data_IF_942864163627
#
_entry.id   IF_942864163627
#
_cell.length_a   1.000
_cell.length_b   1.000
_cell.length_c   1.000
_cell.angle_alpha   90.00
_cell.angle_beta   90.00
_cell.angle_gamma   90.00
#
_symmetry.space_group_name_H-M   'P 1'
#
loop_
_entity.id
_entity.type
_entity.pdbx_description
1 polymer ?
#
# COMPACT_ATOMS: atom_id res chain seq x y z
N UNK A 1 0.54 22.07 27.53
CA UNK A 1 0.86 22.61 26.10
C UNK A 1 0.84 21.05 25.31
N UNK A 2 -0.27 21.49 24.32
CA UNK A 2 -0.56 20.36 23.58
C UNK A 2 -0.40 20.73 22.01
N UNK A 3 0.66 19.80 21.27
CA UNK A 3 1.07 20.03 19.64
C UNK A 3 0.36 19.90 19.16
N UNK A 4 0.19 20.03 17.32
CA UNK A 4 -0.29 20.20 16.66
C UNK A 4 -0.78 18.67 16.45
N UNK A 5 -1.64 18.12 16.86
CA UNK A 5 -2.00 17.10 15.75
C UNK A 5 -3.26 17.52 14.70
N UNK A 6 -1.99 17.52 13.32
CA UNK A 6 -2.17 17.44 12.44
C UNK A 6 -3.12 16.51 11.90
N UNK A 7 -4.81 16.70 12.13
CA UNK A 7 -5.52 15.79 12.00
C UNK A 7 -5.69 15.51 10.60
N UNK A 8 -5.36 13.96 10.60
CA UNK A 8 -5.56 13.23 9.40
C UNK A 8 -6.85 13.42 8.69
N UNK A 9 -6.91 13.47 7.08
CA UNK A 9 -8.08 13.46 6.69
C UNK A 9 -8.81 12.36 6.63
N UNK A 10 -10.54 12.42 6.60
CA UNK A 10 -11.28 11.20 6.39
C UNK A 10 -11.47 10.56 5.36
N UNK A 11 -10.02 10.50 4.78
CA UNK A 11 -10.17 9.45 3.10
C UNK A 11 -8.73 8.86 3.16
N UNK A 12 -9.48 7.13 3.30
CA UNK A 12 -8.39 6.48 2.77
C UNK A 12 -8.36 6.09 1.41
N UNK A 13 -6.62 6.31 1.05
CA UNK A 13 -6.51 5.17 -0.42
C UNK A 13 -6.19 4.07 -0.41
N UNK A 14 -6.62 3.12 0.47
CA UNK A 14 -6.66 1.50 0.87
C UNK A 14 -7.29 1.37 1.78
N UNK A 15 -8.91 0.93 1.96
CA UNK A 15 -9.54 0.82 3.00
C UNK A 15 -9.32 -0.57 3.33
N UNK A 16 -9.20 -0.66 4.71
CA UNK A 16 -9.03 -2.30 4.95
C UNK A 16 -10.39 -2.78 4.67
N UNK A 17 -10.65 -3.84 4.53
CA UNK A 17 -11.42 -4.82 4.05
C UNK A 17 -11.80 -6.32 4.73
N UNK A 18 -13.23 -6.64 5.25
CA UNK A 18 -12.86 -8.47 5.83
C UNK A 18 -12.47 -9.32 4.65
N UNK A 19 -12.62 -8.70 3.73
CA UNK A 19 -11.79 -9.75 2.17
C UNK A 19 -10.49 -9.96 2.26
N UNK A 20 -9.57 -9.20 3.07
CA UNK A 20 -8.05 -9.38 3.36
C UNK A 20 -7.54 -10.44 4.65
N UNK A 21 -9.04 -10.98 5.18
CA UNK A 21 -8.55 -11.23 6.21
C UNK A 21 -8.14 -12.60 5.95
N UNK A 22 -7.29 -13.47 6.11
CA UNK A 22 -6.86 -14.77 5.81
C UNK A 22 -7.45 -15.52 7.13
N UNK A 23 -7.95 -15.11 8.58
CA UNK A 23 -8.38 -15.88 9.43
C UNK A 23 -7.36 -16.60 10.10
N UNK A 24 -5.82 -15.71 9.90
CA UNK A 24 -4.64 -16.25 10.99
C UNK A 24 -4.57 -14.96 11.51
N UNK A 25 -5.40 -14.29 13.07
CA UNK A 25 -5.18 -13.38 13.21
C UNK A 25 -3.73 -12.40 13.64
N UNK A 26 -2.64 -13.49 13.68
CA UNK A 26 -1.19 -12.68 13.77
C UNK A 26 -1.06 -12.53 12.20
N UNK A 27 -1.70 -12.66 11.10
CA UNK A 27 -1.31 -11.82 10.08
C UNK A 27 -1.88 -11.02 9.71
N UNK A 28 -3.77 -11.15 9.88
CA UNK A 28 -4.45 -10.36 9.65
C UNK A 28 -4.06 -8.69 10.59
N UNK A 29 -3.91 -8.83 11.57
CA UNK A 29 -3.51 -7.35 12.38
C UNK A 29 -1.51 -7.13 11.57
N UNK A 30 -0.95 -7.61 11.29
CA UNK A 30 -0.13 -7.22 9.86
C UNK A 30 -0.27 -6.48 9.14
N UNK A 31 -1.36 -7.32 8.10
CA UNK A 31 -1.96 -6.75 7.15
C UNK A 31 -2.36 -5.04 7.30
N UNK A 32 -3.30 -5.28 8.58
CA UNK A 32 -3.68 -3.72 8.87
C UNK A 32 -2.61 -3.05 8.87
N UNK A 33 -2.10 -3.32 9.57
CA UNK A 33 -0.59 -2.13 9.78
C UNK A 33 0.06 -1.49 8.67
N UNK A 34 0.12 -2.57 7.44
CA UNK A 34 0.56 -2.54 6.51
C UNK A 34 -0.33 -1.63 5.86
N UNK A 35 -1.36 -1.82 5.76
CA UNK A 35 -2.84 -0.77 5.16
C UNK A 35 -2.50 0.88 5.93
N UNK A 36 -2.80 0.54 6.64
CA UNK A 36 -2.36 1.57 7.60
C UNK A 36 -1.12 2.91 7.28
N UNK A 37 0.16 2.26 6.94
CA UNK A 37 1.67 2.57 6.65
C UNK A 37 0.88 3.41 5.02
N UNK A 38 0.67 2.31 4.13
CA UNK A 38 0.21 2.70 3.15
C UNK A 38 -0.36 3.88 2.84
N UNK A 39 -1.77 4.03 3.32
CA UNK A 39 -2.71 5.20 3.87
C UNK A 39 -1.39 6.46 4.53
N UNK A 40 -0.94 6.06 4.97
CA UNK A 40 -0.49 7.61 5.20
C UNK A 40 0.40 7.84 4.19
N UNK A 41 1.41 6.75 3.27
CA UNK A 41 2.46 7.45 2.47
C UNK A 41 1.39 8.04 1.20
N UNK A 42 0.40 7.81 1.15
CA UNK A 42 -0.57 8.41 0.15
C UNK A 42 -1.07 9.41 0.48
N UNK A 43 -0.97 10.27 1.90
CA UNK A 43 -1.78 11.49 2.19
C UNK A 43 -0.18 11.95 1.99
N UNK A 44 0.90 11.71 2.33
CA UNK A 44 1.61 12.74 2.26
C UNK A 44 2.80 12.74 0.81
N UNK A 45 2.33 12.18 -0.48
CA UNK A 45 2.41 12.15 -1.66
C UNK A 45 1.42 13.72 -2.03
N UNK A 46 0.32 13.26 -1.54
CA UNK A 46 -0.90 14.56 -1.73
C UNK A 46 -0.46 15.74 -1.75
N UNK A 47 0.03 16.08 -0.59
CA UNK A 47 0.09 17.10 0.57
C UNK A 47 1.05 18.34 -0.31
N UNK A 48 1.92 17.43 -1.34
CA UNK A 48 3.39 18.47 -1.75
C UNK A 48 4.38 19.21 -0.41
N UNK A 49 3.67 18.61 1.32
CA UNK A 49 4.39 18.68 2.08
C UNK A 49 5.58 17.46 2.03
N UNK A 50 6.61 18.08 2.31
CA UNK A 50 7.79 17.58 2.86
C UNK A 50 8.47 15.61 1.80
N UNK A 51 9.25 15.89 0.96
CA UNK A 51 9.91 14.36 0.60
C UNK A 51 10.69 13.68 1.48
N UNK A 52 11.02 14.80 2.51
CA UNK A 52 11.65 13.88 3.83
C UNK A 52 10.76 13.08 4.21
N UNK A 53 9.60 13.33 4.50
CA UNK A 53 8.69 12.68 5.04
C UNK A 53 8.16 11.28 4.78
N UNK A 54 7.52 11.48 3.37
CA UNK A 54 7.70 10.55 2.49
C UNK A 54 8.45 9.33 2.24
N UNK A 55 9.59 9.91 2.59
CA UNK A 55 10.93 8.88 2.23
C UNK A 55 10.77 7.99 3.80
N UNK A 56 10.69 8.61 4.68
CA UNK A 56 10.46 8.46 6.08
C UNK A 56 9.39 7.05 6.42
N UNK A 57 8.53 7.36 5.46
CA UNK A 57 7.56 6.37 5.93
C UNK A 57 7.04 5.38 5.11
N UNK A 58 7.86 5.45 3.70
CA UNK A 58 8.33 4.37 2.98
C UNK A 58 9.70 3.78 3.64
N UNK A 59 10.30 4.24 4.06
CA UNK A 59 11.44 3.30 4.65
C UNK A 59 10.36 2.56 5.86
N UNK A 60 9.61 3.38 6.72
CA UNK A 60 8.89 1.95 7.70
C UNK A 60 7.94 0.79 7.04
N UNK A 61 7.09 1.38 5.91
CA UNK A 61 6.84 0.36 5.01
C UNK A 61 7.59 -0.66 4.77
N UNK A 62 8.61 -0.45 4.33
CA UNK A 62 9.78 -1.87 3.89
C UNK A 62 10.19 -2.56 5.04
N UNK A 63 10.48 -1.87 6.06
CA UNK A 63 10.58 -2.49 7.67
C UNK A 63 9.66 -3.40 7.87
N UNK A 64 8.43 -2.84 8.14
CA UNK A 64 7.44 -3.53 8.22
C UNK A 64 7.01 -4.78 7.21
N UNK A 65 7.14 -4.10 6.06
CA UNK A 65 6.64 -5.41 5.17
C UNK A 65 8.35 -6.97 5.12
N UNK A 66 9.29 -6.22 5.63
CA UNK A 66 10.46 -7.65 6.00
C UNK A 66 9.81 -8.12 6.90
N UNK A 67 9.32 -7.24 8.38
CA UNK A 67 9.04 -8.01 9.59
C UNK A 67 7.70 -9.54 9.08
N UNK A 68 6.77 -8.43 8.46
CA UNK A 68 5.57 -9.82 7.90
C UNK A 68 5.87 -11.03 7.26
N UNK A 69 6.73 -10.06 6.51
CA UNK A 69 7.39 -11.50 5.27
C UNK A 69 7.94 -12.34 6.04
N UNK A 70 8.62 -11.97 7.47
CA UNK A 70 9.57 -13.30 8.05
C UNK A 70 8.69 -13.87 8.86
N UNK A 71 7.68 -12.96 9.81
CA UNK A 71 6.46 -13.85 10.13
C UNK A 71 5.39 -15.31 9.30
N UNK A 72 5.29 -14.24 8.21
CA UNK A 72 4.56 -15.14 7.31
C UNK A 72 5.00 -16.49 7.03
N UNK A 73 6.91 -16.67 6.54
CA UNK A 73 7.10 -17.51 6.01
C UNK A 73 7.45 -18.57 6.96
N UNK A 74 7.54 -17.84 8.41
CA UNK A 74 7.93 -19.13 9.38
C UNK A 74 6.88 -19.72 9.79
N UNK A 75 5.53 -19.45 9.26
CA UNK A 75 4.18 -19.96 9.49
C UNK A 75 3.98 -20.75 8.46
N UNK A 76 3.94 -20.53 7.53
CA UNK A 76 4.13 -21.62 5.90
C UNK A 76 4.71 -22.73 5.89
N UNK A 77 6.07 -22.21 6.13
CA UNK A 77 7.40 -23.58 6.41
C UNK A 77 7.16 -24.51 7.03
N UNK A 78 5.78 -24.54 8.24
CA UNK A 78 6.08 -25.44 8.98
C UNK A 78 4.53 -26.25 8.16
N UNK A 79 3.68 -25.86 7.25
CA UNK A 79 3.33 -26.61 6.09
C UNK A 79 3.85 -26.72 4.96
N UNK A 80 4.57 -26.05 4.36
CA UNK A 80 4.77 -26.52 3.21
C UNK A 80 6.57 -26.36 2.90
N UNK A 81 7.57 -26.56 4.11
CA UNK A 81 8.62 -26.56 3.50
C UNK A 81 9.36 -28.10 2.44
N UNK A 82 10.14 -27.47 1.76
CA UNK A 82 10.30 -28.02 0.57
C UNK A 82 9.65 -27.82 -0.70
N UNK A 83 8.59 -27.27 -0.53
CA UNK A 83 7.99 -27.40 -1.42
C UNK A 83 7.75 -26.22 -2.42
N UNK A 84 7.52 -26.41 -3.94
CA UNK A 84 7.44 -25.25 -4.81
C UNK A 84 6.39 -24.16 -4.39
N UNK A 85 5.51 -24.28 -3.93
CA UNK A 85 4.50 -23.68 -2.70
C UNK A 85 5.67 -22.53 -2.10
N UNK A 86 5.68 -23.20 -1.26
CA UNK A 86 6.82 -22.14 -0.16
C UNK A 86 8.11 -21.38 -1.10
N UNK A 87 8.69 -21.73 -2.19
CA UNK A 87 9.47 -21.39 -2.76
C UNK A 87 8.84 -19.96 -4.16
N UNK A 88 7.75 -20.47 -4.43
CA UNK A 88 7.36 -18.97 -4.92
C UNK A 88 6.89 -18.06 -4.64
N UNK A 89 6.46 -18.25 -3.08
CA UNK A 89 5.31 -17.25 -2.31
C UNK A 89 6.61 -16.82 -1.70
N UNK A 90 8.32 -17.58 -1.24
CA UNK A 90 9.48 -16.48 -0.99
C UNK A 90 10.07 -15.49 -2.21
N UNK A 91 9.83 -15.79 -3.09
CA UNK A 91 10.64 -15.26 -4.79
C UNK A 91 9.48 -13.92 -4.74
N UNK A 92 8.34 -14.13 -4.46
CA UNK A 92 6.89 -13.19 -4.72
C UNK A 92 7.59 -11.89 -3.86
N UNK A 93 8.22 -12.23 -2.90
CA UNK A 93 8.90 -11.31 -1.84
C UNK A 93 9.64 -10.51 -1.97
N UNK A 94 10.44 -11.78 -2.70
CA UNK A 94 11.93 -10.64 -3.09
C UNK A 94 11.48 -9.74 -4.22
N UNK A 95 10.77 -10.50 -5.14
CA UNK A 95 10.61 -9.45 -5.98
C UNK A 95 9.76 -7.96 -5.75
N UNK A 96 9.25 -8.22 -4.46
CA UNK A 96 8.80 -6.49 -3.86
C UNK A 96 9.99 -5.90 -3.77
N UNK A 97 10.91 -6.46 -3.00
CA UNK A 97 11.76 -5.66 -2.70
C UNK A 97 12.51 -5.00 -3.90
N UNK A 98 12.90 -5.73 -4.77
CA UNK A 98 13.51 -5.85 -6.34
C UNK A 98 12.57 -4.40 -7.32
N UNK A 99 11.85 -4.56 -6.94
CA UNK A 99 10.74 -3.32 -7.58
C UNK A 99 11.03 -2.06 -6.87
N UNK A 100 11.02 -2.23 -5.77
CA UNK A 100 11.19 -0.84 -4.91
C UNK A 100 12.33 -0.39 -5.20
N UNK A 101 13.46 -1.37 -5.53
CA UNK A 101 15.08 -0.56 -5.63
C UNK A 101 15.25 -0.04 -6.62
N UNK A 102 14.09 -0.65 -7.83
CA UNK A 102 14.20 -0.18 -9.21
C UNK A 102 13.86 1.52 -9.17
N UNK A 103 12.66 1.40 -8.50
CA UNK A 103 12.28 2.90 -8.60
C UNK A 103 13.12 3.76 -7.59
N UNK A 104 13.63 3.29 -6.56
CA UNK A 104 14.77 4.16 -5.83
C UNK A 104 15.70 4.81 -7.08
N UNK A 105 16.21 4.15 -7.82
CA UNK A 105 17.12 3.88 -8.52
C UNK A 105 16.82 4.71 -9.41
N UNK A 106 15.97 4.92 -10.16
CA UNK A 106 15.66 5.91 -10.90
C UNK A 106 14.94 7.39 -10.16
N UNK A 107 14.40 7.09 -9.15
CA UNK A 107 14.51 8.78 -8.55
C UNK A 107 15.53 9.11 -8.35
N UNK A 108 16.70 8.42 -7.88
CA UNK A 108 18.14 9.13 -7.65
C UNK A 108 18.56 9.23 -8.95
N UNK A 109 17.89 9.02 -10.16
CA UNK A 109 18.75 9.66 -11.69
C UNK A 109 18.09 10.82 -12.41
N UNK A 110 16.69 11.44 -11.12
CA UNK A 110 16.27 12.56 -11.28
C UNK A 110 14.85 12.36 -12.38
N UNK A 111 14.17 11.34 -12.08
CA UNK A 111 12.74 10.67 -12.73
C UNK A 111 12.17 10.92 -11.50
N UNK A 112 11.25 12.26 -11.67
CA UNK A 112 9.92 13.04 -10.99
C UNK A 112 8.52 12.20 -10.63
N UNK A 113 8.30 11.34 -11.55
CA UNK A 113 7.39 10.52 -11.56
C UNK A 113 7.54 9.11 -11.30
N UNK A 114 8.42 9.07 -10.64
CA UNK A 114 8.77 7.73 -9.44
C UNK A 114 8.26 7.52 -8.50
N UNK A 115 7.79 8.41 -8.17
CA UNK A 115 7.10 7.77 -6.69
C UNK A 115 5.26 7.81 -6.74
N UNK A 116 4.48 8.76 -7.68
CA UNK A 116 2.94 7.81 -8.03
C UNK A 116 3.55 6.99 -9.12
N UNK A 117 4.44 5.97 -9.84
CA UNK A 117 4.48 4.90 -10.34
C UNK A 117 4.98 3.75 -9.05
N UNK A 118 5.16 4.19 -8.33
CA UNK A 118 5.74 3.41 -6.91
C UNK A 118 4.84 3.02 -5.94
N UNK A 119 3.63 3.99 -5.79
CA UNK A 119 2.78 3.97 -4.83
C UNK A 119 1.32 2.98 -5.22
N UNK A 120 1.52 3.46 -6.39
CA UNK A 120 0.72 2.79 -7.46
C UNK A 120 1.12 1.07 -7.88
N UNK A 121 2.41 0.86 -7.36
CA UNK A 121 3.22 -1.00 -7.25
C UNK A 121 2.52 -1.24 -6.40
N UNK A 122 2.78 -0.27 -4.79
CA UNK A 122 3.00 -0.60 -3.51
C UNK A 122 1.51 -1.24 -3.11
N UNK A 123 0.29 -0.14 -3.47
CA UNK A 123 -1.06 -0.33 -3.59
C UNK A 123 -1.34 -1.80 -4.38
N UNK A 124 -1.21 -1.73 -5.82
CA UNK A 124 -1.16 -3.47 -6.52
C UNK A 124 -1.23 -4.85 -5.79
N UNK A 125 0.18 -4.41 -5.30
CA UNK A 125 1.03 -5.77 -5.18
C UNK A 125 0.67 -5.84 -4.33
N UNK A 126 0.39 -5.22 -3.07
CA UNK A 126 0.39 -5.23 -1.88
C UNK A 126 -1.32 -6.54 -1.42
N UNK A 127 -2.40 -5.45 -2.45
CA UNK A 127 -3.75 -6.30 -2.50
C UNK A 127 -3.73 -7.64 -3.43
N UNK A 128 -2.87 -7.66 -4.32
CA UNK A 128 -2.89 -9.16 -5.04
C UNK A 128 -2.33 -9.76 -3.97
N UNK A 129 -0.98 -9.82 -3.70
CA UNK A 129 -0.41 -10.26 -2.42
C UNK A 129 -1.20 -11.19 -1.67
N UNK A 130 -1.98 -10.07 -0.87
CA UNK A 130 -3.17 -10.73 -0.15
C UNK A 130 -4.26 -11.85 -0.31
N UNK A 131 -5.18 -11.27 -1.51
CA UNK A 131 -6.24 -11.91 -1.82
C UNK A 131 -5.78 -13.06 -2.43
N UNK A 132 -4.68 -12.84 -3.06
CA UNK A 132 -4.53 -14.41 -4.10
C UNK A 132 -2.83 -15.42 -3.24
N UNK A 133 -2.31 -14.98 -2.72
CA UNK A 133 -1.12 -15.77 -2.51
C UNK A 133 -1.31 -16.20 -0.80
N UNK A 134 -1.56 -15.17 0.00
CA UNK A 134 -1.50 -15.15 1.41
C UNK A 134 -3.06 -16.01 2.20
N UNK A 135 -4.41 -15.63 1.66
CA UNK A 135 -5.89 -15.90 1.89
C UNK A 135 -5.33 -17.50 0.55
N UNK A 136 -4.56 -17.71 -0.16
CA UNK A 136 -4.48 -19.16 -0.61
C UNK A 136 -3.95 -20.39 0.15
N UNK A 137 -2.86 -19.40 0.82
CA UNK A 137 -1.72 -20.77 1.73
C UNK A 137 -2.60 -20.40 2.90
N UNK A 138 -3.36 -19.39 3.82
CA UNK A 138 -4.03 -19.86 4.56
C UNK A 138 -5.07 -20.65 4.91
N UNK A 139 -5.89 -20.69 3.73
CA UNK A 139 -6.91 -22.05 3.28
C UNK A 139 -6.63 -23.00 3.47
N UNK A 140 -4.92 -23.50 2.50
CA UNK A 140 -4.34 -24.77 2.37
C UNK A 140 -3.90 -24.86 4.07
N UNK A 141 -3.42 -23.96 4.60
CA UNK A 141 -3.03 -24.57 6.33
C UNK A 141 -4.15 -25.20 7.15
N UNK A 142 -5.56 -24.41 6.91
CA UNK A 142 -6.60 -24.68 7.33
C UNK A 142 -6.93 -26.02 7.02
N UNK A 143 -7.01 -26.56 5.66
CA UNK A 143 -7.47 -27.71 4.99
C UNK A 143 -6.51 -28.65 5.89
N UNK A 144 -4.84 -28.77 5.81
CA UNK A 144 -4.17 -29.54 5.77
C UNK A 144 -4.01 -29.66 7.26
N UNK A 145 -4.54 -29.07 8.56
CA UNK A 145 -4.99 -29.32 9.74
C UNK A 145 -5.84 -29.99 10.16
N UNK A 146 -6.71 -30.05 8.63
CA UNK A 146 -8.08 -31.34 8.97
C UNK A 146 -7.61 -32.56 8.57
N UNK A 147 -6.29 -32.52 8.16
CA UNK A 147 -5.66 -33.74 7.69
C UNK A 147 -5.77 -34.19 6.06
N UNK A 148 -6.14 -33.02 5.12
CA UNK A 148 -5.70 -33.03 3.73
C UNK A 148 -4.56 -33.23 3.53
N UNK A 149 -3.92 -33.62 2.23
CA UNK A 149 -2.81 -33.85 1.65
C UNK A 149 -2.99 -32.27 1.14
N UNK A 150 -1.23 -31.80 1.36
CA UNK A 150 -1.12 -30.41 0.08
C UNK A 150 -1.71 -30.43 -1.42
N UNK A 151 -1.85 -31.17 -1.82
CA UNK A 151 -2.57 -31.36 -3.55
C UNK A 151 -3.91 -30.90 -2.75
N UNK A 152 -4.66 -32.17 -2.36
CA UNK A 152 -6.36 -31.83 -2.02
C UNK A 152 -6.41 -30.34 -1.58
N UNK A 153 -5.61 -29.76 -0.57
CA UNK A 153 -5.37 -28.34 0.00
C UNK A 153 -5.31 -27.16 -0.94
N UNK A 154 -4.38 -27.36 -1.80
CA UNK A 154 -4.45 -26.68 -3.19
C UNK A 154 -5.51 -26.64 -3.98
N UNK A 155 -6.37 -28.01 -4.39
CA UNK A 155 -7.18 -27.87 -5.09
C UNK A 155 -8.66 -27.33 -4.93
N UNK A 156 -8.46 -27.53 -3.23
CA UNK A 156 -9.70 -26.81 -2.40
C UNK A 156 -9.80 -25.28 -2.73
N UNK A 157 -8.69 -24.54 -2.23
CA UNK A 157 -8.18 -23.19 -2.33
C UNK A 157 -8.46 -22.25 -3.47
N UNK A 158 -7.48 -23.04 -4.67
CA UNK A 158 -7.69 -22.63 -6.00
C UNK A 158 -9.13 -22.56 -6.58
N UNK A 159 -10.25 -23.79 -6.13
CA UNK A 159 -11.62 -23.86 -6.33
C UNK A 159 -12.38 -22.90 -5.55
N UNK A 160 -11.78 -22.68 -4.49
CA UNK A 160 -12.79 -21.12 -3.95
C UNK A 160 -12.17 -19.66 -4.37
N UNK A 161 -10.55 -19.84 -4.45
CA UNK A 161 -10.64 -18.47 -5.00
C UNK A 161 -10.43 -18.17 -6.71
N UNK A 162 -10.65 -19.48 -7.76
CA UNK A 162 -10.18 -19.17 -9.20
C UNK A 162 -12.10 -18.68 -9.63
N UNK A 163 -13.01 -19.00 -8.56
CA UNK A 163 -14.27 -17.79 -9.16
C UNK A 163 -14.25 -16.88 -10.23
N UNK A 164 -15.29 -16.39 -10.58
CA UNK A 164 -15.79 -14.77 -10.97
C UNK A 164 -15.27 -13.75 -10.02
N UNK A 165 -14.97 -14.06 -8.93
CA UNK A 165 -14.77 -13.35 -8.01
C UNK A 165 -13.02 -12.48 -8.37
N UNK A 166 -12.34 -13.38 -8.53
CA UNK A 166 -10.89 -13.20 -8.60
C UNK A 166 -10.69 -11.99 -9.84
N UNK A 167 -11.29 -12.05 -11.06
CA UNK A 167 -11.54 -11.39 -12.11
C UNK A 167 -12.15 -9.88 -11.67
N UNK A 168 -13.44 -10.16 -11.15
CA UNK A 168 -13.76 -8.98 -10.20
C UNK A 168 -13.22 -8.03 -9.20
N UNK A 169 -12.60 -8.93 -8.58
CA UNK A 169 -11.67 -8.36 -7.52
C UNK A 169 -10.30 -7.30 -8.32
N UNK A 170 -9.53 -8.17 -9.59
CA UNK A 170 -8.88 -7.70 -9.99
C UNK A 170 -9.56 -6.34 -11.01
N UNK A 171 -10.21 -6.02 -11.60
CA UNK A 171 -11.11 -4.96 -12.25
C UNK A 171 -11.46 -4.09 -11.71
N UNK A 172 -11.49 -4.14 -10.45
CA UNK A 172 -11.58 -3.54 -8.75
C UNK A 172 -10.60 -2.71 -8.35
N UNK A 173 -9.71 -3.37 -8.53
CA UNK A 173 -7.89 -2.87 -8.19
C UNK A 173 -7.66 -1.96 -9.14
N UNK A 174 -7.57 -2.38 -10.40
CA UNK A 174 -7.59 -1.51 -11.83
C UNK A 174 -8.03 -0.44 -11.73
N UNK A 175 -9.42 -0.36 -11.37
CA UNK A 175 -10.32 1.00 -11.50
C UNK A 175 -10.03 1.65 -10.31
N UNK A 176 -9.57 1.25 -9.55
CA UNK A 176 -9.42 1.55 -7.70
C UNK A 176 -7.86 2.69 -7.65
N UNK A 177 -7.06 1.74 -8.32
CA UNK A 177 -5.53 2.22 -8.83
C UNK A 177 -6.12 3.95 -9.63
N UNK A 178 -6.24 3.39 -10.33
CA UNK A 178 -6.59 4.78 -11.64
C UNK A 178 -7.57 6.03 -10.87
N UNK A 179 -8.20 5.21 -9.74
CA UNK A 179 -9.45 6.53 -9.17
C UNK A 179 -8.59 6.93 -8.34
N UNK A 180 -7.67 6.37 -7.29
CA UNK A 180 -6.58 6.52 -6.25
C UNK A 180 -5.64 7.31 -7.02
N UNK A 181 -4.90 7.44 -8.16
CA UNK A 181 -3.83 8.23 -8.57
C UNK A 181 -4.92 9.43 -9.34
N UNK A 182 -5.86 9.49 -9.65
CA UNK A 182 -7.07 10.25 -10.22
C UNK A 182 -6.75 11.49 -9.20
N UNK A 183 -7.73 10.85 -7.69
CA UNK A 183 -7.63 11.42 -6.52
C UNK A 183 -6.27 12.09 -5.82
N UNK A 184 -4.91 11.53 -5.79
CA UNK A 184 -3.59 11.83 -5.79
C UNK A 184 -3.57 13.33 -6.71
N UNK A 185 -3.54 13.28 -7.79
CA UNK A 185 -3.68 14.21 -8.60
C UNK A 185 -4.42 15.36 -8.62
N UNK A 186 -5.77 15.01 -7.94
CA UNK A 186 -6.50 16.43 -7.57
C UNK A 186 -6.46 17.09 -6.69
N UNK A 187 -6.03 15.92 -5.14
CA UNK A 187 -4.97 16.83 -4.22
C UNK A 187 -4.14 17.88 -4.45
N UNK A 188 -3.18 17.07 -5.06
CA UNK A 188 -1.98 17.80 -5.54
C UNK A 188 -2.41 19.36 -6.23
N UNK A 189 -3.25 19.23 -7.12
CA UNK A 189 -3.78 20.53 -7.98
C UNK A 189 -4.30 21.14 -6.86
N UNK A 190 -5.28 20.62 -5.89
CA UNK A 190 -6.43 21.74 -4.90
C UNK A 190 -5.46 21.96 -3.86
N UNK A 191 -3.64 21.88 -3.72
CA UNK A 191 -3.35 22.09 -2.81
C UNK A 191 -2.08 23.10 -3.47
N UNK A 192 -2.13 23.24 -4.52
CA UNK A 192 -1.13 24.09 -5.31
C UNK A 192 -1.94 25.23 -5.46
N UNK A 193 -3.24 25.19 -5.65
CA UNK A 193 -4.45 26.63 -6.14
C UNK A 193 -4.65 27.01 -4.79
N UNK A 194 -4.25 26.22 -3.66
CA UNK A 194 -4.87 27.08 -2.42
C UNK A 194 -3.49 28.15 -2.03
N UNK A 195 -2.19 27.40 -2.31
CA UNK A 195 -1.12 27.99 -1.65
C UNK A 195 -1.14 29.57 -3.21
N UNK A 196 -1.43 29.29 -4.38
CA UNK A 196 -1.08 30.00 -5.10
C UNK A 196 -2.41 31.49 -4.69
N UNK A 197 -3.54 30.94 -4.59
CA UNK A 197 -4.83 31.65 -3.70
C UNK A 197 -4.07 32.53 -2.54
N UNK A 198 -3.85 32.28 -1.91
CA UNK A 198 -2.90 32.85 -0.36
C UNK A 198 -2.05 33.73 -0.05
N UNK A 199 -1.00 33.18 -1.69
CA UNK A 199 0.02 34.43 -2.16
C UNK A 199 0.26 35.18 -2.77
N UNK A 200 -1.39 35.19 -3.52
CA UNK A 200 -2.07 36.03 -3.97
C UNK A 200 -2.68 37.47 -3.25
N UNK A 201 -3.33 36.62 -2.19
CA UNK A 201 -3.99 37.17 -0.86
C UNK A 201 -2.69 37.80 -0.29
N UNK A 202 -2.13 37.46 0.22
CA UNK A 202 -0.53 38.45 0.67
C UNK A 202 -0.14 39.77 0.18
N UNK A 203 -0.35 39.17 -1.61
CA UNK A 203 0.64 40.08 -2.06
C UNK A 203 -0.43 41.60 -2.40
N UNK A 204 -1.79 41.01 -2.40
CA UNK A 204 -3.13 41.68 -2.10
C UNK A 204 -3.29 43.16 -0.92
N UNK A 205 -3.14 42.25 -0.05
CA UNK A 205 -2.79 42.83 1.47
C UNK A 205 -1.52 43.92 1.90
N UNK A 206 -0.08 43.45 1.13
CA UNK A 206 0.70 43.76 1.23
C UNK A 206 0.83 45.82 0.28
N UNK A 207 0.09 45.35 -0.91
CA UNK A 207 0.21 46.75 -1.89
C UNK A 207 -0.94 47.35 -1.37
N UNK A 208 -2.24 47.27 -0.56
CA UNK A 208 -3.18 48.14 0.22
C UNK A 208 -2.72 48.36 1.44
N UNK A 209 -1.34 48.02 2.13
CA UNK A 209 -0.84 48.62 2.92
C UNK A 209 -0.36 49.83 2.81
N UNK A 210 0.24 49.30 1.77
CA UNK A 210 1.66 51.11 1.28
C UNK A 210 0.49 52.12 0.61
N UNK A 211 -0.50 51.68 0.40
CA UNK A 211 -1.06 52.40 -0.46
C UNK A 211 -2.41 53.79 0.51
N UNK A 212 -2.20 53.42 1.64
CA UNK A 212 -2.99 53.79 3.21
C UNK A 212 -1.39 54.77 3.47
N UNK A 213 -0.59 54.87 3.35
CA UNK A 213 0.41 55.72 3.90
C UNK A 213 1.36 56.84 3.18
N UNK A 214 0.89 57.11 2.16
CA UNK A 214 1.20 58.23 0.97
C UNK A 214 -0.23 58.85 1.28
#
# INVERSE_FOLDING_TARGET
MSGPHSSQPDFELFPWNSQFETGIEQIDVQHQKLVEILNRLAWHLSAEDDELQAGEILQELLDYASYHFRSEEAIWKQFFAGSSIEANHHKGHEHFFEQIRHYEARRQQGDTHTLPDMFDFLTRWLAFHILESDRRMAMMTFSIRTGHSIEEAADEADKTLSGGSAVMVQAILEIYGKLSNSAVQLMKERAARRAAEEELRQLKAARDGDNTKG
#
